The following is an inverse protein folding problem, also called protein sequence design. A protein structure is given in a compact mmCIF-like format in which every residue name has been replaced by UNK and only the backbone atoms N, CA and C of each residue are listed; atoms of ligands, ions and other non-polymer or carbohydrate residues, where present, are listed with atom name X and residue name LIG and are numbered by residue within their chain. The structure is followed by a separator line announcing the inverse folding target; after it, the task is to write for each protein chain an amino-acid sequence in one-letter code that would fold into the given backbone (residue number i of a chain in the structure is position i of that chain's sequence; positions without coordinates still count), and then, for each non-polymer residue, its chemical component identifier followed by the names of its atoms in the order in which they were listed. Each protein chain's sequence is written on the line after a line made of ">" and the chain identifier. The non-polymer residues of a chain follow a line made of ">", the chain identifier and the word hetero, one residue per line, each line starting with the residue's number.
data_IF_436802705954
#
_entry.id   IF_436802705954
#
_cell.length_a   1.000
_cell.length_b   1.000
_cell.length_c   1.000
_cell.angle_alpha   90.00
_cell.angle_beta   90.00
_cell.angle_gamma   90.00
#
_symmetry.space_group_name_H-M   'P 1'
#
loop_
_entity.id
_entity.type
_entity.pdbx_description
1 polymer ?
#
# COMPACT_ATOMS: atom_id res chain seq x y z
N UNK A 1 22.60 -26.37 4.68
CA UNK A 1 21.81 -26.62 3.81
C UNK A 1 20.05 -26.74 4.32
N UNK A 2 19.75 -28.19 4.65
CA UNK A 2 18.78 -28.66 4.62
C UNK A 2 17.49 -28.33 5.97
N UNK A 3 18.47 -27.92 6.92
CA UNK A 3 17.58 -26.79 8.27
C UNK A 3 16.96 -25.75 7.10
N UNK A 4 17.99 -24.30 6.96
CA UNK A 4 17.68 -23.26 6.44
C UNK A 4 16.29 -23.21 5.53
N UNK A 5 16.11 -24.16 4.63
CA UNK A 5 15.03 -24.26 4.12
C UNK A 5 14.06 -24.80 4.66
N UNK A 6 14.21 -25.67 5.51
CA UNK A 6 12.93 -26.12 6.50
C UNK A 6 12.45 -25.14 7.56
N UNK A 7 13.49 -24.36 7.51
CA UNK A 7 12.78 -22.75 8.61
C UNK A 7 12.21 -22.19 8.03
N UNK A 8 12.35 -21.68 6.08
CA UNK A 8 11.74 -20.71 5.06
C UNK A 8 10.78 -21.50 5.36
N UNK A 9 10.69 -22.17 4.48
CA UNK A 9 9.14 -23.55 4.51
C UNK A 9 8.12 -23.11 5.95
N UNK A 10 8.99 -23.51 6.77
CA UNK A 10 8.35 -23.54 8.04
C UNK A 10 7.62 -22.02 8.18
N UNK A 11 8.09 -20.82 8.24
CA UNK A 11 7.77 -20.09 8.40
C UNK A 11 6.88 -19.15 7.47
N UNK A 12 7.45 -19.25 5.97
CA UNK A 12 5.83 -19.44 4.66
C UNK A 12 4.74 -19.96 4.89
N UNK A 13 4.48 -21.55 5.66
CA UNK A 13 3.18 -22.02 6.09
C UNK A 13 2.67 -21.69 7.54
N UNK A 14 3.68 -21.34 8.32
CA UNK A 14 3.11 -20.30 9.54
C UNK A 14 2.49 -18.91 9.48
N UNK A 15 3.48 -18.24 8.47
CA UNK A 15 2.50 -16.97 7.51
C UNK A 15 1.28 -17.20 6.93
N UNK A 16 1.06 -18.40 6.11
CA UNK A 16 -0.11 -18.92 5.50
C UNK A 16 -1.16 -18.94 6.61
N UNK A 17 -0.67 -19.68 7.54
CA UNK A 17 -1.83 -20.07 8.81
C UNK A 17 -2.50 -18.75 9.15
N UNK A 18 -1.35 -17.97 9.24
CA UNK A 18 -2.11 -16.31 10.26
C UNK A 18 -2.77 -15.40 9.73
N UNK A 19 -2.73 -15.88 8.00
CA UNK A 19 -3.63 -14.54 6.98
C UNK A 19 -4.97 -15.85 6.85
N UNK A 20 -5.25 -17.06 7.54
CA UNK A 20 -6.50 -17.75 7.33
C UNK A 20 -7.69 -17.43 8.31
N UNK A 21 -6.83 -16.51 9.79
CA UNK A 21 -8.02 -15.47 10.08
C UNK A 21 -7.74 -14.57 9.31
N UNK A 22 -9.42 -13.84 8.71
CA UNK A 22 -9.60 -12.87 8.11
C UNK A 22 -8.68 -11.45 8.43
N UNK A 23 -7.66 -11.92 7.15
CA UNK A 23 -7.22 -10.20 7.19
C UNK A 23 -7.74 -9.11 7.72
N UNK A 24 -7.73 -9.08 8.78
CA UNK A 24 -8.10 -7.26 9.38
C UNK A 24 -7.29 -7.02 9.43
N UNK A 25 -7.40 -6.17 7.77
CA UNK A 25 -6.58 -4.92 7.43
C UNK A 25 -6.35 -4.24 8.97
N UNK A 26 -5.38 -4.17 9.28
CA UNK A 26 -5.27 -3.27 10.14
C UNK A 26 -5.19 -1.76 9.70
N UNK A 27 -6.61 -1.20 9.28
CA UNK A 27 -6.52 -0.08 9.31
C UNK A 27 -5.95 1.23 9.61
N UNK A 28 -4.49 1.43 9.51
CA UNK A 28 -3.80 2.37 9.82
C UNK A 28 -4.92 3.53 9.30
N UNK A 29 -5.76 3.49 11.02
CA UNK A 29 -6.88 4.80 10.86
C UNK A 29 -6.30 6.28 10.74
N UNK A 30 -6.12 5.86 9.32
CA UNK A 30 -5.77 7.37 8.74
C UNK A 30 -7.03 7.41 7.60
N UNK A 31 -8.09 7.46 7.40
CA UNK A 31 -8.89 8.33 6.95
C UNK A 31 -8.60 8.98 5.68
N UNK A 32 -8.08 9.09 4.91
CA UNK A 32 -6.99 10.35 4.07
C UNK A 32 -7.72 9.88 2.87
N UNK A 33 -8.54 8.69 2.77
CA UNK A 33 -9.25 8.79 1.56
C UNK A 33 -10.85 8.73 1.69
N UNK A 34 -11.59 9.27 2.81
CA UNK A 34 -12.52 9.91 2.67
C UNK A 34 -13.93 9.29 3.11
N UNK A 35 -13.12 7.37 3.12
CA UNK A 35 -13.66 6.08 3.02
C UNK A 35 -14.83 6.30 4.08
N UNK A 36 -14.29 6.73 5.29
CA UNK A 36 -15.58 6.61 6.63
C UNK A 36 -16.57 7.27 5.94
N UNK A 37 -16.41 8.53 5.51
CA UNK A 37 -17.41 9.90 5.54
C UNK A 37 -18.28 9.60 4.51
N UNK A 38 -17.66 9.04 3.33
CA UNK A 38 -18.73 8.73 2.03
C UNK A 38 -19.74 7.85 2.31
N UNK A 39 -19.62 7.02 3.13
CA UNK A 39 -20.81 5.96 3.77
C UNK A 39 -21.70 6.24 4.40
N UNK A 40 -21.85 7.60 4.65
CA UNK A 40 -22.51 8.72 5.74
C UNK A 40 -23.77 9.44 4.36
N UNK A 41 -23.12 9.88 3.45
CA UNK A 41 -23.83 10.68 1.98
C UNK A 41 -24.76 10.17 1.44
N UNK A 42 -25.56 9.00 1.23
CA UNK A 42 -26.28 8.53 0.70
C UNK A 42 -25.79 8.17 -1.42
N UNK A 43 -24.73 8.98 -1.38
CA UNK A 43 -24.97 8.83 -2.90
C UNK A 43 -24.13 7.57 -3.78
N UNK A 44 -25.31 7.23 -4.24
CA UNK A 44 -24.92 5.71 -5.45
C UNK A 44 -23.76 5.39 -5.99
N UNK A 45 -23.42 7.01 -6.58
CA UNK A 45 -21.73 6.59 -7.22
C UNK A 45 -20.38 6.26 -6.30
N UNK A 46 -20.77 5.87 -5.04
CA UNK A 46 -20.04 5.82 -4.05
C UNK A 46 -18.94 4.56 -4.26
N UNK A 47 -20.24 3.14 -4.78
CA UNK A 47 -19.46 2.37 -4.70
C UNK A 47 -18.19 2.19 -5.90
N UNK A 48 -18.13 2.73 -6.91
CA UNK A 48 -17.24 2.14 -8.00
C UNK A 48 -15.71 2.71 -7.36
N UNK A 49 -15.65 4.28 -6.43
CA UNK A 49 -14.79 4.97 -5.63
C UNK A 49 -14.45 3.97 -4.73
N UNK A 50 -15.11 3.60 -3.76
CA UNK A 50 -14.73 2.81 -2.66
C UNK A 50 -14.38 1.46 -2.92
N UNK A 51 -14.76 0.84 -4.02
CA UNK A 51 -14.65 -0.37 -4.80
C UNK A 51 -13.05 -0.17 -5.25
N UNK A 52 -12.70 0.74 -6.15
CA UNK A 52 -11.58 1.10 -6.51
C UNK A 52 -10.37 1.11 -5.22
N UNK A 53 -10.44 1.76 -4.52
CA UNK A 53 -10.05 2.19 -3.77
C UNK A 53 -9.45 1.05 -2.59
N UNK A 54 -10.74 0.18 -2.61
CA UNK A 54 -10.25 -0.80 -2.05
C UNK A 54 -9.30 -2.19 -2.07
N UNK A 55 -9.37 -2.00 -4.12
CA UNK A 55 -8.44 -2.70 -4.95
C UNK A 55 -7.40 -2.71 -4.93
N UNK A 56 -6.99 -0.84 -5.26
CA UNK A 56 -5.59 -0.29 -5.12
C UNK A 56 -4.90 -0.95 -4.02
N UNK A 57 -5.64 -0.40 -2.69
CA UNK A 57 -4.86 -0.75 -1.34
C UNK A 57 -4.82 -1.78 -1.09
N UNK A 58 -5.60 -3.21 -1.69
CA UNK A 58 -5.01 -4.63 -1.74
C UNK A 58 -4.43 -4.94 -2.46
N UNK A 59 -3.87 -4.18 -3.85
CA UNK A 59 -2.76 -4.51 -4.49
C UNK A 59 -1.56 -3.67 -4.34
N UNK A 60 -1.40 -2.80 -3.77
CA UNK A 60 -0.60 -2.27 -3.08
C UNK A 60 0.19 -2.55 -1.69
N UNK A 61 -0.86 -3.17 -0.87
CA UNK A 61 -0.19 -4.32 0.31
C UNK A 61 0.32 -5.24 0.20
N UNK A 62 0.38 -6.13 -0.96
CA UNK A 62 0.57 -7.55 -1.47
C UNK A 62 1.82 -7.14 -2.29
N UNK A 63 1.78 -5.93 -3.01
CA UNK A 63 3.06 -5.79 -3.88
C UNK A 63 4.09 -5.32 -2.71
N UNK A 64 3.94 -4.24 -1.76
CA UNK A 64 5.10 -4.10 -0.52
C UNK A 64 5.29 -6.06 0.07
N UNK A 65 4.63 -6.22 0.16
CA UNK A 65 4.98 -7.38 1.38
C UNK A 65 5.77 -7.92 0.66
N UNK A 66 5.80 -8.18 -1.02
CA UNK A 66 6.44 -9.11 -2.05
C UNK A 66 7.78 -8.41 -1.96
N UNK A 67 7.89 -6.81 -1.81
CA UNK A 67 9.26 -6.22 -1.53
C UNK A 67 9.89 -6.68 -0.59
N UNK A 68 9.37 -6.47 0.43
CA UNK A 68 9.59 -6.70 1.86
C UNK A 68 10.33 -8.13 1.89
N UNK A 69 9.94 -8.91 2.06
CA UNK A 69 10.57 -10.26 1.11
C UNK A 69 11.92 -10.56 0.49
N UNK A 70 11.71 -9.84 -0.73
CA UNK A 70 12.72 -9.74 -1.73
C UNK A 70 14.07 -8.60 -0.96
N UNK A 71 13.55 -7.88 -0.38
CA UNK A 71 14.95 -6.86 0.59
C UNK A 71 15.23 -7.49 1.54
N UNK A 72 14.36 -8.48 2.37
CA UNK A 72 15.21 -9.40 2.96
C UNK A 72 16.03 -10.62 2.67
N UNK A 73 15.77 -11.26 1.87
CA UNK A 73 16.90 -12.33 0.87
C UNK A 73 17.71 -11.79 0.18
N UNK A 74 17.61 -10.54 0.02
CA UNK A 74 18.95 -9.69 -0.87
C UNK A 74 20.22 -9.46 0.34
N UNK A 75 19.49 -9.07 1.46
CA UNK A 75 19.64 -8.60 2.88
C UNK A 75 20.85 -10.12 2.74
N UNK A 76 20.01 -10.60 3.02
CA UNK A 76 20.32 -12.47 3.23
C UNK A 76 21.86 -13.01 2.29
N UNK A 77 21.46 -12.60 1.25
CA UNK A 77 22.22 -13.41 -0.23
C UNK A 77 23.97 -12.38 0.17
N UNK A 78 23.44 -11.00 0.39
CA UNK A 78 24.85 -9.91 0.92
C UNK A 78 25.06 -10.30 1.73
N UNK A 79 24.59 -10.76 2.96
CA UNK A 79 25.84 -10.85 4.63
C UNK A 79 26.49 -12.12 4.24
N UNK A 80 25.78 -13.39 3.48
CA UNK A 80 26.37 -14.89 3.24
C UNK A 80 27.36 -14.83 2.33
N UNK A 81 27.89 -13.22 1.16
CA UNK A 81 28.17 -13.40 0.12
C UNK A 81 29.75 -13.66 0.52
N UNK A 82 30.07 -13.83 1.73
CA UNK A 82 31.85 -14.20 2.03
C UNK A 82 33.03 -13.53 1.30
N UNK A 83 32.66 -12.18 0.57
CA UNK A 83 33.76 -11.67 0.16
C UNK A 83 33.96 -11.89 -1.66
N UNK A 84 32.94 -13.22 -1.98
CA UNK A 84 32.71 -13.68 -3.78
C UNK A 84 31.37 -12.00 -4.28
N UNK A 85 32.83 -11.44 -5.04
CA UNK A 85 32.32 -9.69 -5.74
C UNK A 85 30.96 -10.63 -6.50
N UNK A 86 30.80 -11.46 -7.25
CA UNK A 86 29.49 -12.14 -7.84
C UNK A 86 28.04 -12.12 -7.31
N UNK A 87 28.65 -12.64 -5.61
CA UNK A 87 27.19 -12.49 -4.99
C UNK A 87 26.87 -11.24 -4.15
N UNK A 88 28.07 -10.29 -3.97
CA UNK A 88 27.63 -8.98 -3.56
C UNK A 88 27.22 -7.78 -5.00
N UNK A 89 27.26 -8.11 -6.03
CA UNK A 89 27.24 -7.61 -7.14
C UNK A 89 25.25 -7.79 -7.31
N UNK A 90 25.07 -9.21 -7.36
CA UNK A 90 23.78 -9.59 -7.26
C UNK A 90 22.87 -9.26 -6.39
N UNK A 91 23.32 -9.23 -4.84
CA UNK A 91 22.37 -8.71 -4.14
C UNK A 91 22.71 -7.18 -4.11
N UNK A 92 23.49 -6.46 -4.24
CA UNK A 92 23.62 -5.10 -4.54
C UNK A 92 22.60 -4.41 -5.85
N UNK A 93 22.12 -5.12 -6.71
CA UNK A 93 21.50 -5.06 -8.33
C UNK A 93 19.74 -5.25 -7.37
N UNK A 94 19.37 -6.22 -6.74
CA UNK A 94 18.28 -6.35 -5.88
C UNK A 94 18.13 -5.38 -5.26
N UNK A 95 18.73 -5.34 -4.28
CA UNK A 95 18.46 -3.99 -3.40
C UNK A 95 18.15 -2.73 -4.02
N UNK A 96 19.01 -2.30 -5.00
CA UNK A 96 18.37 -1.28 -6.24
C UNK A 96 17.31 -1.33 -6.46
N UNK A 97 16.86 -2.49 -7.19
CA UNK A 97 15.84 -2.68 -7.65
C UNK A 97 14.55 -2.48 -7.05
N UNK A 98 14.57 -3.46 -5.61
CA UNK A 98 13.54 -3.11 -4.64
C UNK A 98 13.46 -1.43 -4.22
N UNK A 99 14.41 -0.77 -3.99
CA UNK A 99 14.46 0.45 -3.80
C UNK A 99 13.48 1.30 -4.57
N UNK A 100 13.74 1.07 -5.70
CA UNK A 100 13.21 1.93 -7.01
C UNK A 100 11.61 0.98 -7.18
N UNK A 101 11.44 -0.29 -6.66
CA UNK A 101 9.91 -0.89 -6.68
C UNK A 101 9.28 0.02 -5.58
N UNK A 102 9.78 0.39 -4.74
CA UNK A 102 9.16 0.56 -3.21
C UNK A 102 8.83 2.32 -3.83
N UNK A 103 9.60 3.05 -4.42
CA UNK A 103 9.53 5.05 -4.57
C UNK A 103 8.39 4.43 -5.26
N UNK A 104 8.18 3.59 -7.06
CA UNK A 104 7.02 3.83 -7.26
C UNK A 104 5.73 3.29 -6.99
N UNK A 105 5.30 2.51 -5.73
CA UNK A 105 4.22 2.04 -5.34
C UNK A 105 3.87 4.00 -4.36
N UNK A 106 5.26 4.06 -3.73
CA UNK A 106 4.47 4.91 -3.07
C UNK A 106 4.41 6.56 -3.63
N UNK A 107 4.93 6.46 -5.09
CA UNK A 107 4.15 7.37 -5.97
C UNK A 107 3.40 7.41 -6.00
N UNK A 108 2.75 6.32 -6.46
CA UNK A 108 1.72 5.38 -7.65
C UNK A 108 0.45 6.20 -6.22
N UNK A 109 0.40 5.62 -5.33
CA UNK A 109 -0.79 6.00 -3.66
C UNK A 109 -0.65 7.37 -3.44
N UNK A 110 0.48 8.36 -3.33
CA UNK A 110 0.39 9.85 -3.35
C UNK A 110 -0.54 10.46 -4.92
N UNK A 111 0.20 10.05 -5.89
CA UNK A 111 -0.83 10.18 -7.71
C UNK A 111 -2.28 10.01 -6.90
N UNK A 112 -3.00 8.92 -7.03
CA UNK A 112 -4.10 8.25 -6.67
C UNK A 112 -5.17 9.51 -5.70
N UNK A 113 -4.43 9.70 -4.57
CA UNK A 113 -5.23 10.30 -3.47
C UNK A 113 -4.95 11.42 -4.01
N UNK A 114 -3.84 12.06 -4.65
CA UNK A 114 -4.29 14.19 -5.03
C UNK A 114 -5.42 13.77 -6.03
N UNK A 115 -5.33 12.64 -6.93
CA UNK A 115 -6.41 12.77 -8.29
C UNK A 115 -7.95 12.77 -7.30
N UNK A 116 -8.00 11.93 -6.44
CA UNK A 116 -9.44 11.53 -6.18
C UNK A 116 -9.48 13.22 -5.12
N UNK A 117 -9.02 13.67 -4.72
CA UNK A 117 -8.89 14.82 -3.97
C UNK A 117 -9.39 15.80 -4.86
N UNK A 118 -8.74 15.91 -5.67
CA UNK A 118 -9.31 17.75 -6.84
C UNK A 118 -10.47 17.01 -7.57
N UNK A 119 -10.73 15.84 -7.50
CA UNK A 119 -11.78 15.15 -8.72
C UNK A 119 -13.35 15.10 -7.14
N UNK A 120 -13.14 15.31 -5.83
CA UNK A 120 -13.90 15.66 -5.10
C UNK A 120 -13.86 16.93 -4.88
N UNK A 121 -13.10 17.76 -4.82
CA UNK A 121 -13.37 18.94 -4.77
C UNK A 121 -14.20 19.85 -5.92
N UNK A 122 -13.67 18.97 -7.25
CA UNK A 122 -14.01 20.09 -8.60
C UNK A 122 -15.48 18.68 -8.56
N UNK A 123 -15.94 18.07 -8.09
CA UNK A 123 -17.59 17.58 -8.31
C UNK A 123 -18.25 17.73 -7.46
N UNK A 124 -17.89 19.02 -5.69
CA UNK A 124 -19.05 18.94 -5.02
C UNK A 124 -18.97 20.65 -4.92
N UNK A 125 -18.58 21.28 -5.71
CA UNK A 125 -18.83 23.25 -6.25
C UNK A 125 -18.86 24.26 -5.00
N UNK A 126 -18.03 23.40 -4.27
CA UNK A 126 -18.32 23.74 -2.40
C UNK A 126 -17.21 24.79 -2.42
N UNK A 127 -17.17 25.89 -3.25
CA UNK A 127 -16.81 27.22 -3.16
C UNK A 127 -17.87 28.77 -3.29
N UNK A 128 -19.24 28.16 -2.85
CA UNK A 128 -19.79 29.13 -3.16
C UNK A 128 -21.93 29.14 -2.21
N UNK A 129 -21.34 28.37 -1.10
CA UNK A 129 -22.50 28.34 -0.04
C UNK A 129 -22.00 29.12 1.41
N UNK A 130 -20.73 29.96 1.14
CA UNK A 130 -19.99 31.16 2.09
C UNK A 130 -20.72 32.57 2.13
N UNK A 131 -21.13 32.43 1.17
CA UNK A 131 -21.78 34.15 0.69
C UNK A 131 -22.96 34.14 0.65
N UNK A 132 -24.01 33.56 1.26
CA UNK A 132 -25.65 33.63 1.31
C UNK A 132 -25.99 33.33 2.94
N UNK A 133 -25.29 34.63 3.69
CA UNK A 133 -26.25 34.63 4.62
C UNK A 133 -26.97 35.55 4.64
N UNK A 134 -28.23 35.58 4.18
CA UNK A 134 -29.43 36.80 4.11
C UNK A 134 -29.17 37.86 5.76
N UNK A 135 -29.59 38.92 5.39
CA UNK A 135 -29.36 39.62 6.87
C UNK A 135 -30.33 39.29 7.96
N UNK A 136 -29.10 38.90 9.30
CA UNK A 136 -30.34 39.05 10.14
C UNK A 136 -30.57 40.47 10.66
N UNK A 137 -32.07 40.18 10.36
CA UNK A 137 -33.06 41.71 10.68
C UNK A 137 -32.66 42.00 12.15
#
# INVERSE_FOLDING_TARGET
>A
MKYMLSALLGLVLAFGLFTAAPALAQAADDDLLGVGYAGQSGLTNTDVRITVAKIINAGLGILGTIMLVLVIYAGFLWMTAAGKEDQIGTAKGILSAAVVGLVIILTAYSISTFVIKELYKASTGADDYVIVNPPQS
#
